data_IF_755004594499
#
_entry.id   IF_755004594499
#
_cell.length_a   1.000
_cell.length_b   1.000
_cell.length_c   1.000
_cell.angle_alpha   90.00
_cell.angle_beta   90.00
_cell.angle_gamma   90.00
#
_symmetry.space_group_name_H-M   'P 1'
#
loop_
_entity.id
_entity.type
_entity.pdbx_description
1 polymer ?
#
# COMPACT_ATOMS: atom_id res chain seq x y z
N UNK A 1 7.40 -11.35 -21.33
CA UNK A 1 6.28 -10.49 -21.11
C UNK A 1 5.63 -9.62 -21.20
N UNK A 2 4.75 -9.32 -22.00
CA UNK A 2 4.10 -8.28 -22.29
C UNK A 2 4.54 -6.94 -21.99
N UNK A 3 3.83 -6.75 -20.58
CA UNK A 3 3.99 -5.37 -19.89
C UNK A 3 4.76 -5.48 -18.85
N UNK A 4 5.24 -4.41 -18.65
CA UNK A 4 6.04 -4.45 -16.89
C UNK A 4 5.60 -2.83 -16.46
N UNK A 5 4.60 -3.11 -15.45
CA UNK A 5 3.72 -2.15 -14.96
C UNK A 5 5.24 -0.85 -13.69
N UNK A 6 5.99 -0.17 -13.66
CA UNK A 6 6.53 0.46 -13.16
C UNK A 6 6.04 1.48 -12.20
N UNK A 7 6.43 1.19 -11.41
CA UNK A 7 5.98 2.08 -9.65
C UNK A 7 7.05 3.12 -9.58
N UNK A 8 7.15 4.09 -8.69
CA UNK A 8 7.79 5.38 -8.01
C UNK A 8 9.24 4.43 -7.60
N UNK A 9 8.71 3.64 -6.42
CA UNK A 9 9.56 2.59 -5.43
C UNK A 9 10.80 1.21 -6.53
N UNK A 10 10.31 1.42 -7.84
CA UNK A 10 11.38 0.55 -8.34
C UNK A 10 12.75 1.61 -9.34
N UNK A 11 11.70 2.53 -9.34
CA UNK A 11 12.89 3.98 -9.82
C UNK A 11 14.00 4.37 -9.04
N UNK A 12 13.10 4.65 -7.93
CA UNK A 12 13.51 4.95 -6.88
C UNK A 12 14.95 4.40 -6.23
N UNK A 13 14.34 2.62 -6.43
CA UNK A 13 15.55 1.90 -5.49
C UNK A 13 16.45 1.36 -6.57
N UNK A 14 16.79 1.72 -7.84
CA UNK A 14 17.26 1.65 -9.17
C UNK A 14 17.16 0.37 -9.25
N UNK A 15 15.79 -0.61 -9.24
CA UNK A 15 15.58 -2.18 -9.72
C UNK A 15 16.26 -2.43 -11.03
N UNK A 16 17.15 -3.40 -11.48
CA UNK A 16 17.46 -3.86 -12.79
C UNK A 16 15.99 -4.30 -13.66
N UNK A 17 15.36 -3.64 -14.20
CA UNK A 17 14.03 -3.91 -14.15
C UNK A 17 14.11 -4.89 -15.97
N UNK A 18 15.06 -4.36 -16.82
CA UNK A 18 15.27 -5.23 -18.23
C UNK A 18 15.80 -6.20 -17.80
N UNK A 19 16.18 -7.09 -16.40
CA UNK A 19 16.61 -8.55 -16.43
C UNK A 19 14.83 -9.37 -16.62
N UNK A 20 13.65 -8.89 -16.39
CA UNK A 20 12.48 -9.63 -16.37
C UNK A 20 12.02 -9.76 -17.50
N UNK A 21 12.87 -9.61 -18.82
CA UNK A 21 12.56 -9.76 -20.26
C UNK A 21 11.45 -9.53 -20.88
N UNK A 22 10.87 -7.79 -20.13
CA UNK A 22 9.46 -7.80 -20.96
C UNK A 22 9.65 -6.78 -21.76
N UNK A 23 8.74 -6.30 -22.95
CA UNK A 23 8.68 -6.37 -24.28
C UNK A 23 8.20 -4.62 -24.26
N UNK A 24 7.52 -4.18 -23.50
CA UNK A 24 6.95 -2.80 -22.13
C UNK A 24 7.35 -2.34 -21.53
N UNK A 25 8.06 -1.52 -21.21
CA UNK A 25 7.94 -0.84 -19.93
C UNK A 25 6.87 0.49 -19.83
N UNK A 26 5.80 0.40 -18.64
CA UNK A 26 4.79 1.34 -18.78
C UNK A 26 4.72 1.61 -17.60
N UNK A 27 3.97 2.97 -17.46
CA UNK A 27 3.73 3.44 -16.39
C UNK A 27 2.38 4.81 -16.13
N UNK A 28 2.53 5.48 -15.01
CA UNK A 28 1.58 6.65 -15.22
C UNK A 28 2.04 8.07 -14.99
N UNK A 29 1.92 9.07 -16.04
CA UNK A 29 2.23 10.38 -15.65
C UNK A 29 2.82 11.06 -14.60
N UNK A 30 1.68 10.71 -12.99
CA UNK A 30 1.42 11.24 -11.90
C UNK A 30 3.28 10.23 -10.96
N UNK A 31 3.09 9.19 -10.93
CA UNK A 31 4.62 8.49 -10.76
C UNK A 31 5.71 8.88 -11.14
N UNK A 32 5.77 9.85 -12.31
CA UNK A 32 6.88 10.53 -12.91
C UNK A 32 7.34 11.93 -12.07
N UNK A 33 5.85 11.93 -11.98
CA UNK A 33 5.50 13.66 -11.54
C UNK A 33 6.19 13.34 -9.49
N UNK A 34 5.79 12.25 -9.24
CA UNK A 34 6.57 12.17 -7.50
C UNK A 34 8.13 11.86 -7.42
N UNK A 35 8.70 11.36 -8.73
CA UNK A 35 10.33 11.45 -8.76
C UNK A 35 10.81 13.28 -8.39
N UNK A 36 11.17 13.31 -7.22
CA UNK A 36 11.51 14.40 -7.00
C UNK A 36 13.39 14.45 -6.86
N UNK A 37 13.62 13.71 -6.04
CA UNK A 37 15.16 13.47 -5.55
C UNK A 37 15.95 13.57 -7.14
N UNK A 38 17.44 13.75 -6.53
CA UNK A 38 18.18 14.23 -7.70
C UNK A 38 18.82 12.63 -8.39
N UNK A 39 19.17 11.86 -7.35
CA UNK A 39 19.61 10.34 -7.81
C UNK A 39 18.27 9.82 -8.36
N UNK A 40 16.95 9.38 -7.72
CA UNK A 40 16.28 8.80 -8.60
C UNK A 40 15.93 9.37 -10.41
N UNK A 41 16.38 10.83 -10.27
CA UNK A 41 15.56 11.41 -11.38
C UNK A 41 17.31 11.53 -12.42
N UNK A 42 18.19 11.05 -12.05
CA UNK A 42 19.31 10.94 -12.88
C UNK A 42 19.54 9.41 -13.25
N UNK A 43 18.75 8.37 -12.72
CA UNK A 43 18.36 6.94 -12.59
C UNK A 43 17.30 7.03 -14.07
N UNK A 44 16.32 7.68 -13.69
CA UNK A 44 15.09 7.79 -14.46
C UNK A 44 15.92 8.59 -16.26
N UNK A 45 16.39 9.07 -16.00
CA UNK A 45 16.93 9.55 -17.19
C UNK A 45 17.75 8.86 -18.08
N UNK A 46 18.88 7.46 -17.60
CA UNK A 46 19.81 6.53 -17.40
C UNK A 46 19.42 5.71 -17.84
N UNK A 47 17.56 5.18 -17.97
CA UNK A 47 17.30 3.82 -17.89
C UNK A 47 17.52 3.27 -19.48
N UNK A 48 18.28 1.62 -19.19
CA UNK A 48 18.65 1.38 -20.37
C UNK A 48 17.26 0.60 -21.29
N UNK A 49 16.34 1.38 -21.23
CA UNK A 49 14.91 0.83 -22.10
C UNK A 49 14.01 2.16 -22.22
N UNK A 50 13.24 2.19 -22.88
CA UNK A 50 11.97 3.09 -23.05
C UNK A 50 10.73 3.03 -21.69
N UNK A 51 10.27 3.93 -21.32
CA UNK A 51 9.77 3.74 -20.48
C UNK A 51 8.51 4.49 -20.61
N UNK A 52 7.36 4.05 -21.09
CA UNK A 52 6.17 5.08 -21.28
C UNK A 52 5.33 5.44 -20.44
N UNK A 53 4.21 6.33 -21.14
CA UNK A 53 3.18 6.60 -20.23
C UNK A 53 1.82 6.19 -20.52
N UNK A 54 0.73 6.03 -19.78
CA UNK A 54 -0.52 5.09 -19.93
C UNK A 54 -1.19 5.52 -18.78
N UNK A 55 -2.58 6.03 -19.63
CA UNK A 55 -3.74 6.68 -18.93
C UNK A 55 -4.36 5.38 -18.77
N UNK A 56 -4.70 5.05 -17.61
CA UNK A 56 -5.93 3.97 -17.21
C UNK A 56 -6.62 4.30 -17.30
N UNK A 57 -7.79 3.57 -17.91
CA UNK A 57 -9.40 3.52 -18.44
C UNK A 57 -10.08 3.42 -16.71
N UNK A 58 -11.29 4.73 -17.35
CA UNK A 58 -12.49 4.31 -16.16
C UNK A 58 -12.66 3.35 -15.49
N UNK A 59 -12.86 2.61 -16.58
CA UNK A 59 -13.56 0.83 -16.42
C UNK A 59 -12.64 0.22 -15.17
N UNK A 60 -10.77 0.70 -15.66
CA UNK A 60 -9.94 0.18 -15.02
C UNK A 60 -9.99 0.55 -13.20
N UNK A 61 -9.90 2.00 -13.23
CA UNK A 61 -10.15 2.98 -12.20
C UNK A 61 -11.42 2.65 -11.51
N UNK A 62 -12.45 2.66 -11.77
CA UNK A 62 -13.74 2.04 -10.96
C UNK A 62 -13.32 -0.11 -10.49
N UNK A 63 -13.01 -0.56 -11.47
CA UNK A 63 -12.73 -1.91 -11.17
C UNK A 63 -12.02 -2.39 -9.91
N UNK A 64 -10.59 -1.41 -9.73
CA UNK A 64 -9.54 -1.50 -8.85
C UNK A 64 -10.41 -0.43 -7.06
N UNK A 65 -10.94 0.43 -7.61
CA UNK A 65 -11.52 1.04 -6.36
C UNK A 65 -12.51 0.38 -5.72
N UNK A 66 -13.54 -0.45 -6.56
CA UNK A 66 -14.54 -1.20 -6.01
C UNK A 66 -13.72 -2.43 -4.87
N UNK A 67 -12.71 -3.11 -6.00
CA UNK A 67 -12.31 -4.24 -5.07
C UNK A 67 -11.42 -3.54 -4.03
N UNK A 68 -10.28 -2.46 -3.98
CA UNK A 68 -9.98 -2.05 -2.93
C UNK A 68 -10.66 -1.42 -1.41
N UNK A 69 -12.15 -1.55 -2.00
CA UNK A 69 -13.04 -1.19 -0.70
C UNK A 69 -13.42 -2.41 -0.27
N UNK A 70 -13.64 -3.61 -1.41
CA UNK A 70 -14.26 -4.67 -0.31
C UNK A 70 -13.13 -5.72 0.51
N UNK A 71 -11.73 -5.05 -0.14
CA UNK A 71 -11.05 -5.47 0.84
C UNK A 71 -10.57 -4.89 2.06
N UNK A 72 -10.77 -3.37 1.62
CA UNK A 72 -10.65 -2.91 3.18
C UNK A 72 -9.01 -1.57 3.16
N UNK A 73 -8.76 -1.97 1.81
CA UNK A 73 -7.02 -1.38 1.28
C UNK A 73 -7.03 0.33 0.94
N UNK A 74 -8.25 0.37 0.53
CA UNK A 74 -8.53 1.84 0.03
C UNK A 74 -8.25 3.34 0.90
N UNK A 75 -8.31 2.93 2.40
CA UNK A 75 -7.96 3.73 3.45
C UNK A 75 -6.26 3.63 3.40
N UNK A 76 -5.50 3.11 2.68
CA UNK A 76 -4.15 3.36 3.17
C UNK A 76 -3.38 3.30 1.74
N UNK A 77 -4.15 2.83 0.35
CA UNK A 77 -3.49 3.26 -1.17
C UNK A 77 -3.76 4.78 -1.25
N UNK A 78 -2.60 5.49 -1.88
CA UNK A 78 -2.69 6.52 -2.17
C UNK A 78 -3.03 6.83 -4.18
N UNK A 79 -3.40 7.50 -4.38
CA UNK A 79 -4.57 7.87 -5.83
C UNK A 79 -3.90 7.49 -6.96
N UNK A 80 -2.53 7.70 -6.54
CA UNK A 80 -0.86 7.01 -7.54
C UNK A 80 -0.67 5.61 -7.58
N UNK A 81 -1.06 5.02 -6.59
CA UNK A 81 -1.43 3.84 -6.03
C UNK A 81 -2.46 2.74 -7.33
N UNK A 82 -3.83 3.52 -6.56
CA UNK A 82 -5.22 3.12 -7.33
C UNK A 82 -4.89 3.17 -8.93
N UNK A 83 -4.27 4.54 -9.27
CA UNK A 83 -3.95 4.44 -11.06
C UNK A 83 -2.95 3.43 -11.57
N UNK A 84 -1.74 3.28 -10.73
CA UNK A 84 -0.88 2.02 -11.23
C UNK A 84 -1.43 0.97 -11.13
N UNK A 85 -2.49 0.91 -10.31
CA UNK A 85 -2.73 -1.13 -10.08
C UNK A 85 -4.22 -0.58 -11.37
N UNK A 86 -4.65 0.33 -11.34
CA UNK A 86 -5.85 0.31 -12.84
C UNK A 86 -4.93 -0.35 -13.90
N UNK A 87 -3.71 0.61 -14.19
CA UNK A 87 -3.05 0.21 -15.23
C UNK A 87 -2.70 -0.85 -15.49
N UNK A 88 -2.47 -1.96 -14.65
CA UNK A 88 -2.53 -3.41 -14.42
C UNK A 88 -3.19 -3.86 -14.96
N UNK A 89 -4.24 -4.16 -14.12
CA UNK A 89 -5.58 -4.22 -14.73
C UNK A 89 -6.18 -3.87 -16.05
N UNK A 90 -5.76 -3.21 -16.87
CA UNK A 90 -6.51 -2.61 -17.90
C UNK A 90 -5.33 -3.58 -18.80
N UNK A 91 -4.01 -3.36 -18.48
CA UNK A 91 -3.41 -4.17 -19.62
C UNK A 91 -3.46 -5.42 -19.43
N UNK A 92 -3.95 -6.00 -18.28
CA UNK A 92 -3.96 -7.56 -18.21
C UNK A 92 -5.25 -7.75 -19.32
N UNK A 93 -6.46 -7.07 -18.79
CA UNK A 93 -7.36 -6.98 -20.22
C UNK A 93 -7.24 -6.55 -21.45
N UNK A 94 -6.13 -6.10 -21.98
CA UNK A 94 -5.81 -6.03 -23.53
C UNK A 94 -4.72 -7.52 -23.74
N UNK A 95 -3.81 -7.88 -22.80
CA UNK A 95 -3.43 -9.02 -22.96
C UNK A 95 -3.97 -10.28 -22.98
N UNK A 96 -4.81 -10.66 -22.08
CA UNK A 96 -5.99 -11.93 -22.21
C UNK A 96 -7.16 -11.92 -23.04
N UNK A 97 -7.46 -10.57 -23.12
CA UNK A 97 -9.03 -10.52 -23.83
C UNK A 97 -9.87 -10.65 -22.17
N UNK A 98 -10.02 -10.85 -21.80
CA UNK A 98 -11.17 -11.09 -20.11
C UNK A 98 -10.12 -10.83 -19.04
N UNK A 99 -10.59 -10.33 -18.29
CA UNK A 99 -10.54 -10.24 -16.69
C UNK A 99 -11.66 -11.72 -15.86
N UNK A 100 -11.89 -12.86 -16.14
CA UNK A 100 -12.36 -13.65 -15.64
C UNK A 100 -12.01 -14.48 -14.80
N UNK A 101 -10.64 -14.09 -14.74
CA UNK A 101 -9.57 -15.21 -14.58
C UNK A 101 -9.58 -14.48 -12.32
N UNK A 102 -9.78 -13.07 -12.60
CA UNK A 102 -9.28 -12.23 -11.28
C UNK A 102 -10.79 -12.37 -10.51
N UNK A 103 -10.66 -12.02 -9.47
CA UNK A 103 -11.52 -12.70 -8.27
C UNK A 103 -11.71 -10.80 -8.00
N UNK A 104 -13.32 -10.79 -8.09
CA UNK A 104 -14.07 -9.52 -7.74
C UNK A 104 -14.73 -9.73 -6.16
N UNK A 105 -14.34 -10.90 -5.33
CA UNK A 105 -14.71 -10.90 -4.27
C UNK A 105 -13.48 -11.87 -3.64
N UNK A 106 -13.54 -11.56 -1.79
CA UNK A 106 -12.50 -11.95 -1.04
C UNK A 106 -12.95 -13.91 -1.09
N UNK A 107 -11.80 -14.61 -0.68
CA UNK A 107 -12.15 -15.89 -0.72
C UNK A 107 -12.91 -15.79 0.83
N UNK A 108 -13.78 -17.28 1.13
CA UNK A 108 -14.71 -17.37 1.87
C UNK A 108 -13.77 -18.01 2.91
N UNK A 109 -13.45 -17.17 3.61
CA UNK A 109 -12.87 -17.76 5.20
C UNK A 109 -13.61 -19.20 5.67
N UNK A 110 -12.86 -20.22 5.29
CA UNK A 110 -13.31 -21.40 6.00
C UNK A 110 -13.57 -21.26 7.93
N UNK A 111 -14.43 -21.99 8.55
CA UNK A 111 -14.96 -21.80 9.70
C UNK A 111 -13.25 -22.06 10.66
N UNK A 112 -13.22 -20.85 11.55
CA UNK A 112 -11.47 -21.04 12.02
C UNK A 112 -11.35 -21.96 12.56
N UNK A 113 -10.44 -22.64 12.88
CA UNK A 113 -9.99 -24.26 13.42
C UNK A 113 -10.32 -23.94 14.77
N UNK A 114 -10.81 -25.03 15.22
CA UNK A 114 -11.16 -25.19 16.54
C UNK A 114 -9.93 -25.13 17.40
N UNK A 115 -9.87 -24.40 18.31
CA UNK A 115 -8.51 -23.31 18.80
C UNK A 115 -9.05 -25.04 20.17
N UNK A 116 -8.08 -25.88 20.09
CA UNK A 116 -7.49 -26.97 20.80
C UNK A 116 -7.03 -25.61 22.20
N UNK A 117 -7.81 -25.42 23.31
CA UNK A 117 -7.57 -24.79 23.96
C UNK A 117 -5.84 -25.84 24.85
N UNK A 118 -4.78 -25.01 25.27
CA UNK A 118 -3.82 -25.41 25.61
C UNK A 118 -4.11 -24.86 27.47
N UNK A 119 -3.94 -25.99 28.42
CA UNK A 119 -4.35 -26.21 29.47
C UNK A 119 -3.70 -24.90 30.28
N UNK A 120 -4.41 -24.52 31.26
CA UNK A 120 -4.15 -22.69 31.72
C UNK A 120 -3.73 -23.47 33.16
N UNK A 121 -2.50 -23.12 33.49
CA UNK A 121 -1.60 -23.95 34.45
C UNK A 121 -1.88 -22.37 35.48
N UNK A 122 -2.43 -22.55 36.78
CA UNK A 122 -3.00 -21.60 37.86
C UNK A 122 -1.27 -21.46 38.39
N UNK A 123 -1.18 -20.29 38.47
CA UNK A 123 0.04 -19.75 39.92
C UNK A 123 -0.90 -18.90 40.70
N UNK A 124 -0.50 -19.08 42.28
CA UNK A 124 -1.72 -18.76 42.94
C UNK A 124 -1.04 -17.65 43.69
N UNK A 125 -2.45 -17.34 44.47
CA UNK A 125 -2.80 -16.29 45.26
C UNK A 125 -1.32 -15.42 45.89
N UNK A 126 -1.17 -14.25 46.55
CA UNK A 126 -1.32 -13.42 47.30
C UNK A 126 -1.27 -11.93 47.71
N UNK A 127 -2.20 -11.50 48.69
CA UNK A 127 -2.80 -9.77 48.83
C UNK A 127 -1.34 -9.29 49.63
N UNK A 128 -1.64 -8.22 49.60
CA UNK A 128 -2.75 -7.33 50.80
C UNK A 128 -1.73 -5.56 50.31
N UNK A 129 -2.70 -4.76 50.28
CA UNK A 129 -2.94 -3.72 51.32
C UNK A 129 -1.83 -2.70 50.84
N UNK A 130 -2.24 -1.79 50.32
CA UNK A 130 -3.56 -0.70 50.78
C UNK A 130 -3.07 0.90 51.43
N UNK A 131 -3.11 2.09 50.69
CA UNK A 131 -3.06 3.57 51.44
C UNK A 131 -3.64 4.04 50.54
N UNK A 132 -4.27 5.39 51.02
CA UNK A 132 -4.91 6.52 49.80
C UNK A 132 -4.45 7.96 50.56
N UNK A 133 -5.16 9.11 49.72
CA UNK A 133 -4.55 10.70 50.20
C UNK A 133 -3.88 11.24 49.70
N UNK A 134 -3.96 12.01 48.82
CA UNK A 134 -5.31 13.10 49.10
C UNK A 134 -4.48 14.30 48.19
N UNK A 135 -5.90 15.57 47.77
CA UNK A 135 -5.86 16.30 47.19
C UNK A 135 -4.16 16.94 47.11
N UNK A 136 -3.80 18.50 46.60
CA UNK A 136 -3.59 19.80 46.38
C UNK A 136 -3.66 20.77 45.38
N UNK A 137 -4.34 21.81 45.72
CA UNK A 137 -4.65 22.34 44.62
C UNK A 137 -3.68 23.73 44.66
N UNK A 138 -3.57 24.18 43.77
CA UNK A 138 -2.98 26.26 43.17
C UNK A 138 -1.39 26.37 43.35
N UNK A 139 -1.30 26.64 42.26
CA UNK A 139 -1.16 28.42 41.86
C UNK A 139 -0.69 28.88 40.54
N UNK A 140 -0.94 29.70 40.17
CA UNK A 140 -0.53 30.76 39.44
C UNK A 140 1.45 31.15 39.05
N UNK A 141 1.77 31.56 37.88
CA UNK A 141 2.28 33.07 37.97
C UNK A 141 2.19 33.44 37.01
N UNK A 142 2.59 34.89 37.07
CA UNK A 142 1.84 35.73 35.56
C UNK A 142 3.22 36.88 35.23
N UNK A 143 3.71 37.50 34.04
CA UNK A 143 4.31 38.52 33.66
C UNK A 143 5.81 38.54 34.00
N UNK A 144 6.56 38.91 32.60
CA UNK A 144 6.62 40.14 32.07
C UNK A 144 7.41 39.67 30.84
N UNK A 145 7.09 40.83 29.54
CA UNK A 145 7.65 41.91 28.99
C UNK A 145 8.91 42.19 28.95
N UNK A 146 9.07 42.72 27.52
CA UNK A 146 9.64 43.18 26.68
C UNK A 146 9.43 43.43 25.41
#
# INVERSE_FOLDING_TARGET
MKFLVVESGAIIKGARLESFGAERFVTVQEVLAEIRDEAARARLATLPYELETKEPSEQAMSAVRRFAKITGDLAVLSEVDLRVLALTWMLELECKGTIAHLRTTLPVRGPPAPRTAAPMTKRGEAAVDGEECGEDAAAEDAVAGG
#
